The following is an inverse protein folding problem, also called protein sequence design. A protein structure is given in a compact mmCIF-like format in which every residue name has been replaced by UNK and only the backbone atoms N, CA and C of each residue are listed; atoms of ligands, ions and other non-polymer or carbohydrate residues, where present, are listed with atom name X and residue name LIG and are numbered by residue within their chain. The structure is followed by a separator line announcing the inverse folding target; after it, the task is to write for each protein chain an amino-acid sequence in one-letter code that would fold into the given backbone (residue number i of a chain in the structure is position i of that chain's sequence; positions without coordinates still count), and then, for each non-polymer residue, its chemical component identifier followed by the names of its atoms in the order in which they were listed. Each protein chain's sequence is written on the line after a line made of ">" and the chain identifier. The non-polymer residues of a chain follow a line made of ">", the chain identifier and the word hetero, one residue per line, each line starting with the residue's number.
data_IF_933289796932
#
_entry.id   IF_933289796932
#
_cell.length_a   1.000
_cell.length_b   1.000
_cell.length_c   1.000
_cell.angle_alpha   90.00
_cell.angle_beta   90.00
_cell.angle_gamma   90.00
#
_symmetry.space_group_name_H-M   'P 1'
#
loop_
_entity.id
_entity.type
_entity.pdbx_description
1 polymer ?
#
# COMPACT_ATOMS: atom_id res chain seq x y z
N UNK A 1 -60.51 -15.25 12.19
CA UNK A 1 -60.41 -14.21 11.17
C UNK A 1 -59.15 -13.45 11.37
N UNK A 2 -58.13 -13.22 11.42
CA UNK A 2 -57.14 -12.82 11.40
C UNK A 2 -57.12 -11.35 10.84
N UNK A 3 -56.88 -10.52 11.66
CA UNK A 3 -55.82 -9.53 10.92
C UNK A 3 -55.13 -8.37 12.19
N UNK A 4 -53.96 -8.63 12.31
CA UNK A 4 -52.96 -7.74 13.47
C UNK A 4 -51.91 -6.95 12.23
N UNK A 5 -52.18 -5.95 11.98
CA UNK A 5 -51.60 -5.15 11.53
C UNK A 5 -50.70 -4.22 12.02
N UNK A 6 -48.79 -4.39 11.04
CA UNK A 6 -47.52 -3.50 11.84
C UNK A 6 -46.79 -3.93 12.72
N UNK A 7 -46.07 -5.20 12.42
CA UNK A 7 -44.72 -5.08 12.83
C UNK A 7 -44.10 -3.99 11.77
N UNK A 8 -43.42 -2.79 12.59
CA UNK A 8 -42.74 -2.51 12.36
C UNK A 8 -41.58 -2.58 12.16
N UNK A 9 -41.11 -3.35 10.59
CA UNK A 9 -39.47 -3.59 10.89
C UNK A 9 -38.70 -1.95 10.82
N UNK A 10 -38.39 -1.36 11.76
CA UNK A 10 -37.06 -0.68 11.24
C UNK A 10 -35.74 -0.65 10.95
N UNK A 11 -35.50 -1.40 9.83
CA UNK A 11 -33.89 -1.77 9.47
C UNK A 11 -33.95 -0.68 8.72
N UNK A 12 -33.64 0.89 9.10
CA UNK A 12 -33.39 1.79 8.18
C UNK A 12 -31.71 1.90 8.70
N UNK A 13 -31.24 2.29 7.51
CA UNK A 13 -29.44 2.32 7.49
C UNK A 13 -28.89 3.23 8.63
N UNK A 14 -27.58 2.38 9.14
CA UNK A 14 -26.83 2.32 10.19
C UNK A 14 -25.54 3.26 9.15
N UNK A 15 -25.43 2.45 8.13
CA UNK A 15 -24.20 2.45 7.23
C UNK A 15 -24.48 3.78 6.80
N UNK A 16 -25.38 5.03 6.84
CA UNK A 16 -25.28 5.88 5.84
C UNK A 16 -25.13 7.28 6.66
N UNK A 17 -24.58 7.47 7.93
CA UNK A 17 -24.63 8.65 8.67
C UNK A 17 -23.37 8.49 9.59
N UNK A 18 -23.13 7.53 9.46
CA UNK A 18 -21.37 7.78 10.28
C UNK A 18 -20.59 8.37 9.14
N UNK A 19 -19.29 9.45 10.24
CA UNK A 19 -18.50 9.94 9.20
C UNK A 19 -17.62 9.19 8.90
N UNK A 20 -17.03 9.31 7.57
CA UNK A 20 -16.36 8.44 6.79
C UNK A 20 -14.71 8.69 7.83
N UNK A 21 -13.64 7.06 7.82
CA UNK A 21 -12.62 7.76 8.88
C UNK A 21 -11.81 8.74 7.93
N UNK A 22 -11.17 9.39 9.31
CA UNK A 22 -10.72 10.42 8.70
C UNK A 22 -9.88 11.13 9.75
N UNK A 23 -8.80 11.84 10.30
CA UNK A 23 -7.98 12.75 11.18
C UNK A 23 -6.93 13.81 10.31
N UNK A 24 -7.85 15.14 10.45
CA UNK A 24 -7.49 16.23 9.91
C UNK A 24 -6.50 16.85 10.90
N UNK A 25 -6.35 16.24 11.95
CA UNK A 25 -5.34 16.84 13.00
C UNK A 25 -3.85 16.10 12.60
N UNK A 26 -3.73 14.84 12.33
CA UNK A 26 -2.93 13.80 12.01
C UNK A 26 -2.41 14.35 10.50
N UNK A 27 -3.12 15.03 9.59
CA UNK A 27 -2.97 15.05 7.93
C UNK A 27 -2.16 16.61 8.04
N UNK A 28 -2.72 17.12 9.21
CA UNK A 28 -2.01 18.79 9.12
C UNK A 28 -0.77 18.33 9.94
N UNK A 29 -0.57 18.03 11.05
CA UNK A 29 0.48 17.44 11.26
C UNK A 29 1.72 16.66 10.84
N UNK A 30 1.06 16.14 9.74
CA UNK A 30 2.53 15.49 8.89
C UNK A 30 2.44 16.39 7.40
N UNK A 31 1.85 17.23 7.24
CA UNK A 31 2.19 18.54 5.88
C UNK A 31 2.80 19.30 7.01
N UNK A 32 2.52 19.88 8.16
CA UNK A 32 3.10 20.26 8.47
C UNK A 32 4.51 20.13 9.16
N UNK A 33 4.88 18.93 9.42
CA UNK A 33 6.23 18.49 9.94
C UNK A 33 7.22 18.20 8.73
N UNK A 34 6.40 17.86 7.27
CA UNK A 34 7.44 18.23 6.38
C UNK A 34 7.90 19.60 5.92
N UNK A 35 7.20 20.68 6.29
CA UNK A 35 7.10 22.15 5.86
C UNK A 35 8.44 22.59 6.59
N UNK A 36 8.58 22.12 8.10
CA UNK A 36 9.47 22.20 8.90
C UNK A 36 10.72 21.06 8.48
N UNK A 37 10.82 20.03 8.07
CA UNK A 37 11.94 19.05 7.81
C UNK A 37 11.48 18.36 6.99
N UNK A 38 12.49 19.01 5.95
CA UNK A 38 12.06 18.24 4.48
C UNK A 38 12.69 16.77 4.61
N UNK A 39 13.67 16.72 5.18
CA UNK A 39 14.19 15.42 5.49
C UNK A 39 13.31 13.92 6.01
N UNK A 40 12.55 15.07 6.73
CA UNK A 40 11.40 13.41 6.94
C UNK A 40 10.88 13.17 5.90
N UNK A 41 10.69 13.30 4.25
CA UNK A 41 9.94 12.90 3.67
C UNK A 41 10.32 11.69 3.26
N UNK A 42 11.49 10.93 3.32
CA UNK A 42 11.15 9.25 2.60
C UNK A 42 10.76 8.51 3.36
N UNK A 43 10.45 8.71 4.98
CA UNK A 43 10.13 8.30 6.13
C UNK A 43 8.35 8.26 6.00
N UNK A 44 7.82 9.64 5.56
CA UNK A 44 6.96 9.47 4.85
C UNK A 44 6.41 9.14 3.95
N UNK A 45 6.79 9.36 2.74
CA UNK A 45 6.49 8.92 1.71
C UNK A 45 6.38 7.35 1.65
N UNK A 46 7.17 6.65 2.19
CA UNK A 46 6.97 5.36 2.63
C UNK A 46 5.98 4.66 3.09
N UNK A 47 5.34 5.39 3.99
CA UNK A 47 4.44 5.52 5.13
C UNK A 47 2.77 5.81 4.17
N UNK A 48 2.83 6.57 3.40
CA UNK A 48 1.79 7.49 3.14
C UNK A 48 1.79 8.05 1.31
N UNK A 49 0.33 7.93 0.76
CA UNK A 49 0.29 8.28 -0.19
C UNK A 49 -0.58 9.70 -0.15
N UNK A 50 -0.80 10.50 -1.65
CA UNK A 50 -1.62 11.27 -2.20
C UNK A 50 -2.75 11.29 -1.40
N UNK A 51 -3.40 9.57 -1.73
CA UNK A 51 -4.38 8.83 -1.83
C UNK A 51 -5.27 9.20 -0.70
N UNK A 52 -3.91 8.81 0.34
CA UNK A 52 -4.34 8.43 2.00
C UNK A 52 -4.89 9.77 1.97
N UNK A 53 -4.65 11.11 2.30
CA UNK A 53 -5.30 12.08 2.48
C UNK A 53 -6.56 12.39 2.25
N UNK A 54 -7.13 12.20 3.32
CA UNK A 54 -8.97 12.64 3.08
C UNK A 54 -9.47 14.00 2.21
N UNK A 55 -8.87 15.33 2.74
CA UNK A 55 -8.95 16.23 2.03
C UNK A 55 -8.31 16.65 0.62
N UNK A 56 -9.10 17.12 0.01
CA UNK A 56 -8.30 17.35 -1.83
C UNK A 56 -7.43 18.18 -1.69
N UNK A 57 -7.79 19.40 -0.51
CA UNK A 57 -6.11 20.42 -0.29
C UNK A 57 -5.13 19.89 0.14
N UNK A 58 -4.87 19.06 1.03
CA UNK A 58 -4.17 18.35 1.29
C UNK A 58 -3.55 16.69 0.49
N UNK A 59 -4.09 16.72 -0.30
CA UNK A 59 -3.02 15.77 -1.60
C UNK A 59 -2.66 16.90 -2.15
N UNK A 60 -2.92 17.61 -2.82
CA UNK A 60 -2.73 18.73 -3.71
C UNK A 60 -1.20 19.13 -3.03
N UNK A 61 -1.05 19.52 -1.13
CA UNK A 61 -0.21 19.83 -0.81
C UNK A 61 1.26 19.00 -0.75
N UNK A 62 0.48 17.47 -0.46
CA UNK A 62 1.39 16.22 -0.13
C UNK A 62 2.21 15.93 -1.76
N UNK A 63 1.38 16.14 -2.81
CA UNK A 63 1.85 16.25 -3.95
C UNK A 63 2.71 17.21 -4.30
N UNK A 64 2.99 18.43 -4.03
CA UNK A 64 3.74 19.44 -4.25
C UNK A 64 5.00 19.43 -3.54
N UNK A 65 5.05 18.94 -2.33
CA UNK A 65 5.49 18.69 -1.45
C UNK A 65 6.57 17.42 -1.68
N UNK A 66 6.04 16.37 -2.62
CA UNK A 66 6.98 15.43 -2.75
C UNK A 66 7.61 15.60 -4.35
N UNK A 67 7.16 16.96 -5.45
CA UNK A 67 7.64 16.95 -6.29
C UNK A 67 9.29 18.04 -6.01
N UNK A 68 8.64 18.54 -4.71
CA UNK A 68 10.22 19.48 -4.70
C UNK A 68 11.36 18.69 -3.75
N UNK A 69 10.65 17.45 -3.33
CA UNK A 69 11.38 16.47 -2.50
C UNK A 69 12.37 15.97 -3.25
N UNK A 70 11.52 15.23 -3.78
CA UNK A 70 12.20 14.45 -5.28
C UNK A 70 13.44 15.22 -6.36
N UNK A 71 13.05 16.18 -5.82
CA UNK A 71 13.87 16.82 -6.79
C UNK A 71 15.59 17.97 -6.12
N UNK A 72 15.30 17.16 -4.77
CA UNK A 72 16.28 17.94 -3.31
C UNK A 72 16.30 19.17 -3.15
N UNK A 73 15.06 19.67 -3.88
CA UNK A 73 14.02 21.46 -3.23
C UNK A 73 14.08 21.73 -2.09
N UNK A 74 14.48 22.43 -1.28
CA UNK A 74 13.42 23.08 0.22
C UNK A 74 12.28 23.05 -0.11
N UNK A 75 11.94 22.57 1.50
CA UNK A 75 9.98 22.37 1.02
C UNK A 75 9.60 22.88 2.46
N UNK A 76 9.74 24.32 2.14
CA UNK A 76 9.07 24.87 2.88
C UNK A 76 7.97 25.83 2.64
N UNK A 77 7.01 26.61 3.40
CA UNK A 77 5.70 27.26 3.33
C UNK A 77 5.51 28.31 1.37
N UNK A 78 6.84 28.73 1.51
CA UNK A 78 6.96 29.65 0.27
C UNK A 78 7.42 29.35 -0.91
N UNK A 79 7.96 27.79 -0.37
CA UNK A 79 8.64 26.58 -1.88
C UNK A 79 7.53 26.29 -2.19
N UNK A 80 6.34 25.66 -1.32
CA UNK A 80 5.96 24.85 -1.86
C UNK A 80 4.45 25.46 -2.31
N UNK A 81 4.47 26.93 -1.87
CA UNK A 81 3.01 28.05 -2.42
C UNK A 81 3.63 28.51 -3.88
N UNK A 82 4.67 28.52 -4.19
CA UNK A 82 5.17 28.88 -5.26
C UNK A 82 5.09 28.02 -6.38
N UNK A 83 5.30 26.67 -6.07
CA UNK A 83 5.39 25.35 -6.82
C UNK A 83 3.83 25.31 -7.25
N UNK A 84 2.49 25.17 -6.06
CA UNK A 84 1.08 25.07 -6.29
C UNK A 84 1.11 26.25 -7.17
N UNK A 85 1.37 27.92 -7.45
CA UNK A 85 1.19 28.85 -7.73
C UNK A 85 1.02 28.46 -9.10
N UNK A 86 2.76 27.89 -9.74
CA UNK A 86 3.35 27.42 -11.04
C UNK A 86 2.51 26.47 -11.71
N UNK A 87 1.67 25.68 -10.77
CA UNK A 87 0.86 24.89 -11.26
C UNK A 87 -0.72 25.22 -11.27
N UNK A 88 -1.14 26.41 -10.80
CA UNK A 88 -2.20 26.72 -10.75
C UNK A 88 -3.41 26.15 -10.02
N UNK A 89 -2.49 25.41 -8.55
CA UNK A 89 -3.41 25.16 -7.52
C UNK A 89 -3.34 25.72 -6.66
N UNK A 90 -2.82 26.42 -6.29
CA UNK A 90 -2.56 27.63 -5.46
C UNK A 90 -3.93 27.58 -4.16
N UNK A 91 -4.81 27.84 -4.91
CA UNK A 91 -6.52 28.41 -4.31
C UNK A 91 -6.84 27.18 -4.01
N UNK A 92 -6.94 26.06 -4.59
CA UNK A 92 -7.13 24.78 -3.85
C UNK A 92 -6.71 24.09 -2.87
N UNK A 93 -5.32 24.71 -2.77
CA UNK A 93 -4.59 24.11 -1.55
C UNK A 93 -4.68 25.07 -0.25
N UNK A 94 -5.51 26.14 -0.21
CA UNK A 94 -6.37 26.88 0.69
C UNK A 94 -4.96 28.12 1.06
N UNK A 95 -4.03 28.11 -0.23
CA UNK A 95 -3.35 29.27 -0.24
C UNK A 95 -1.94 29.43 0.67
N UNK A 96 -1.04 30.39 0.71
CA UNK A 96 -0.16 30.36 1.31
C UNK A 96 -0.17 30.75 2.64
N UNK A 97 -1.44 31.38 3.18
CA UNK A 97 -1.57 31.61 4.63
C UNK A 97 -2.05 30.30 5.12
N UNK A 98 -2.99 29.06 4.28
CA UNK A 98 -3.08 27.83 5.13
C UNK A 98 -1.63 27.10 5.30
N UNK A 99 -0.46 27.23 3.99
CA UNK A 99 0.53 26.85 4.21
C UNK A 99 1.60 27.29 5.79
N UNK A 100 1.55 28.04 5.48
CA UNK A 100 1.95 28.71 7.29
C UNK A 100 0.92 28.72 8.22
N UNK A 101 0.08 28.45 8.31
CA UNK A 101 -0.72 27.67 9.23
C UNK A 101 -0.41 25.99 9.78
N UNK A 102 -0.14 25.64 8.73
CA UNK A 102 0.18 24.24 8.86
C UNK A 102 1.55 23.91 9.78
N UNK A 103 2.99 25.24 9.37
CA UNK A 103 3.84 24.89 9.64
C UNK A 103 4.16 25.47 11.04
N UNK A 104 3.02 26.46 11.42
CA UNK A 104 3.14 27.18 12.60
C UNK A 104 2.37 26.14 13.47
N UNK A 105 1.31 25.68 13.18
CA UNK A 105 0.70 24.69 14.64
C UNK A 105 1.05 23.38 15.04
N UNK A 106 2.19 22.95 13.76
CA UNK A 106 2.90 21.81 13.89
C UNK A 106 4.59 22.26 14.95
N UNK A 107 4.11 21.46 16.59
CA UNK A 107 5.08 21.71 17.16
C UNK A 107 6.56 21.09 17.13
N UNK A 108 6.36 20.13 16.50
CA UNK A 108 7.86 19.32 16.02
C UNK A 108 7.46 18.00 14.78
N UNK A 109 8.55 17.57 14.35
CA UNK A 109 8.61 17.06 12.79
C UNK A 109 9.06 15.74 13.33
N UNK A 110 9.27 15.64 14.84
CA UNK A 110 10.26 14.46 15.55
C UNK A 110 8.89 12.98 15.34
N UNK A 111 7.61 13.05 15.48
CA UNK A 111 6.76 12.09 15.64
C UNK A 111 5.76 12.10 13.88
N UNK A 112 6.52 12.93 13.35
CA UNK A 112 5.56 12.57 11.83
C UNK A 112 5.09 12.00 11.32
N UNK A 113 6.13 10.41 11.40
CA UNK A 113 6.30 9.25 10.89
C UNK A 113 4.74 8.51 11.81
N UNK A 114 4.75 8.71 12.95
CA UNK A 114 3.57 8.34 13.98
C UNK A 114 1.78 8.63 13.05
N UNK A 115 2.18 10.34 12.80
CA UNK A 115 1.12 11.02 12.75
C UNK A 115 0.98 10.44 11.01
N UNK A 116 1.53 9.97 9.97
CA UNK A 116 1.49 8.95 8.71
C UNK A 116 0.83 7.95 8.67
N UNK A 117 0.89 7.19 9.56
CA UNK A 117 0.42 5.70 9.89
C UNK A 117 -0.89 6.01 10.86
N UNK A 118 -1.35 6.96 11.30
CA UNK A 118 -2.34 7.72 11.64
C UNK A 118 -3.24 7.76 10.44
N UNK A 119 -2.78 8.47 9.52
CA UNK A 119 -3.20 8.71 8.39
C UNK A 119 -3.43 7.98 7.57
N UNK A 120 -2.72 6.57 7.30
CA UNK A 120 -2.79 5.31 6.57
C UNK A 120 -3.55 4.39 7.17
N UNK A 121 -4.08 4.29 8.73
CA UNK A 121 -4.92 3.69 9.31
C UNK A 121 -6.49 4.13 8.54
N UNK A 122 -6.62 5.15 8.89
CA UNK A 122 -7.55 5.56 8.24
C UNK A 122 -8.62 5.44 6.55
N UNK A 123 -6.81 5.96 6.40
CA UNK A 123 -7.34 5.60 4.28
C UNK A 123 -7.56 4.05 4.48
N UNK A 124 -6.99 3.10 5.14
CA UNK A 124 -6.87 1.56 4.98
C UNK A 124 -8.72 1.43 5.28
N UNK A 125 -8.83 1.95 5.96
CA UNK A 125 -10.74 1.83 6.71
C UNK A 125 -11.40 2.69 5.57
N UNK A 126 -11.61 3.39 4.71
CA UNK A 126 -12.30 3.86 3.92
C UNK A 126 -12.33 3.27 2.53
N UNK A 127 -11.09 2.66 2.65
CA UNK A 127 -10.68 1.71 1.23
C UNK A 127 -11.50 0.75 1.76
N UNK A 128 -11.45 0.20 2.88
CA UNK A 128 -12.61 -0.99 2.67
C UNK A 128 -14.02 -0.86 2.90
N UNK A 129 -14.38 0.66 3.45
CA UNK A 129 -15.67 0.86 3.32
C UNK A 129 -16.50 1.10 1.58
N UNK A 130 -15.36 1.26 1.06
CA UNK A 130 -15.41 1.60 -0.52
C UNK A 130 -15.76 0.38 -1.10
N UNK A 131 -15.05 -1.01 -0.86
CA UNK A 131 -15.04 -1.99 -1.10
C UNK A 131 -16.29 -2.83 -0.66
N UNK A 132 -16.96 -2.47 0.69
CA UNK A 132 -18.07 -3.17 0.95
C UNK A 132 -19.57 -2.74 0.59
N UNK A 133 -19.26 -0.94 0.25
CA UNK A 133 -20.56 -0.79 -0.69
C UNK A 133 -20.40 -0.80 -2.38
N UNK A 134 -19.66 -1.44 -2.48
CA UNK A 134 -19.01 -1.79 -4.53
C UNK A 134 -19.44 -3.50 -4.04
N UNK A 135 -19.13 -4.16 -3.04
CA UNK A 135 -19.48 -5.22 -3.18
C UNK A 135 -21.13 -5.84 -3.31
N UNK A 136 -21.38 -4.62 -1.81
CA UNK A 136 -23.04 -4.94 -1.78
C UNK A 136 -24.23 -3.97 -3.49
N UNK A 137 -23.94 -3.23 -4.08
CA UNK A 137 -24.07 -2.32 -5.36
C UNK A 137 -24.01 -3.44 -6.09
N UNK A 138 -22.91 -4.14 -5.95
CA UNK A 138 -22.77 -5.43 -6.93
C UNK A 138 -23.51 -6.58 -6.87
N UNK A 139 -23.95 -7.26 -5.94
CA UNK A 139 -25.23 -8.20 -5.67
C UNK A 139 -26.33 -7.28 -5.92
N UNK A 140 -26.75 -6.21 -5.73
CA UNK A 140 -28.36 -6.03 -6.11
C UNK A 140 -28.24 -5.09 -7.50
N UNK A 141 -27.38 -4.93 -8.27
CA UNK A 141 -27.47 -4.57 -9.90
C UNK A 141 -27.14 -5.94 -10.26
N UNK A 142 -27.10 -7.07 -10.14
CA UNK A 142 -26.31 -8.11 -10.64
C UNK A 142 -27.19 -8.50 -11.91
N UNK A 143 -26.44 -7.90 -13.42
CA UNK A 143 -26.79 -8.05 -14.51
C UNK A 143 -26.50 -9.65 -15.16
N UNK A 144 -26.84 -10.18 -14.74
CA UNK A 144 -26.92 -11.88 -14.85
C UNK A 144 -25.58 -12.76 -14.80
N UNK A 145 -24.33 -12.01 -13.73
CA UNK A 145 -23.26 -12.19 -12.90
C UNK A 145 -24.16 -14.25 -12.23
N UNK A 146 -23.00 -14.92 -11.72
CA UNK A 146 -23.10 -15.76 -11.32
C UNK A 146 -22.82 -15.57 -9.99
N UNK A 147 -23.27 -16.40 -8.72
CA UNK A 147 -22.65 -16.01 -7.27
C UNK A 147 -21.45 -16.23 -7.29
N UNK A 148 -20.68 -17.14 -7.68
CA UNK A 148 -19.52 -17.35 -8.10
C UNK A 148 -18.28 -16.40 -8.67
N UNK A 149 -19.21 -15.77 -9.89
CA UNK A 149 -18.22 -14.63 -9.77
C UNK A 149 -17.99 -13.34 -9.08
N UNK A 150 -19.53 -12.85 -8.30
CA UNK A 150 -19.15 -12.19 -7.79
C UNK A 150 -18.60 -12.45 -6.30
N UNK A 151 -18.29 -13.77 -5.58
CA UNK A 151 -17.68 -13.45 -5.11
C UNK A 151 -16.03 -13.74 -5.08
N UNK A 152 -15.80 -14.42 -6.54
CA UNK A 152 -14.75 -13.67 -6.82
C UNK A 152 -13.79 -12.47 -7.46
N UNK A 153 -14.80 -11.55 -7.95
CA UNK A 153 -14.59 -10.08 -7.89
C UNK A 153 -14.71 -9.50 -6.23
N UNK A 154 -15.33 -9.78 -5.19
CA UNK A 154 -15.18 -9.35 -3.80
C UNK A 154 -14.01 -10.08 -3.31
N UNK A 155 -13.34 -10.84 -3.54
CA UNK A 155 -11.83 -11.76 -3.22
C UNK A 155 -10.94 -10.85 -4.26
N UNK A 156 -11.21 -10.40 -5.11
CA UNK A 156 -10.23 -9.69 -5.64
C UNK A 156 -10.12 -8.21 -5.45
N UNK A 157 -11.13 -7.50 -5.21
CA UNK A 157 -11.37 -6.46 -4.41
C UNK A 157 -10.53 -5.68 -3.08
N UNK A 158 -11.01 -7.25 -2.32
CA UNK A 158 -10.54 -6.99 -0.78
C UNK A 158 -8.82 -7.19 -0.82
N UNK A 159 -8.11 -8.20 -1.76
CA UNK A 159 -6.91 -8.40 -1.83
C UNK A 159 -6.44 -6.96 -2.30
N UNK A 160 -6.87 -6.45 -3.39
CA UNK A 160 -6.24 -5.00 -3.44
C UNK A 160 -5.93 -4.32 -2.76
N UNK A 161 -6.94 -4.17 -1.83
CA UNK A 161 -6.70 -2.85 -0.40
C UNK A 161 -5.54 -3.84 0.71
N UNK A 162 -5.38 -4.93 0.79
CA UNK A 162 -4.56 -5.59 1.45
C UNK A 162 -2.71 -5.28 0.86
N UNK A 163 -3.21 -5.54 -0.47
CA UNK A 163 -1.47 -5.00 -1.20
C UNK A 163 -1.04 -3.56 -1.46
N UNK A 164 -2.14 -3.04 -1.39
CA UNK A 164 -1.68 -1.30 -1.53
C UNK A 164 -1.67 -0.92 -0.22
N UNK A 165 -1.59 -2.00 1.32
CA UNK A 165 -1.19 -1.71 2.83
C UNK A 165 0.04 -1.95 2.60
N UNK A 166 0.46 -3.15 1.68
CA UNK A 166 1.63 -3.79 2.18
C UNK A 166 2.85 -2.54 1.11
N UNK A 167 2.97 -1.94 0.34
CA UNK A 167 3.58 -0.65 -0.21
C UNK A 167 4.41 -0.39 0.86
N UNK A 168 3.90 0.09 1.94
CA UNK A 168 5.09 0.64 2.98
C UNK A 168 6.15 0.13 3.56
N UNK A 169 5.67 -1.41 3.49
CA UNK A 169 6.50 -2.25 4.36
C UNK A 169 7.58 -2.92 3.16
N UNK A 170 7.78 -2.52 2.11
CA UNK A 170 8.90 -3.01 0.82
C UNK A 170 9.30 -1.56 0.04
N UNK A 171 9.49 -1.06 0.90
CA UNK A 171 10.15 0.09 -0.46
C UNK A 171 11.15 -0.20 -1.17
N UNK A 172 11.84 0.76 -1.89
CA UNK A 172 12.66 0.46 -2.68
C UNK A 172 13.74 0.39 -2.03
N UNK A 173 14.57 -0.90 -1.85
CA UNK A 173 16.32 -0.51 -1.19
C UNK A 173 17.16 -0.02 -1.84
N UNK A 174 17.61 0.43 -1.79
CA UNK A 174 19.20 1.30 -2.16
C UNK A 174 20.02 -0.03 -2.29
N UNK A 175 20.36 0.07 -3.63
CA UNK A 175 21.24 -1.32 -3.77
C UNK A 175 22.49 -1.28 -3.50
N UNK A 176 23.55 -0.41 -2.21
CA UNK A 176 24.34 -0.37 -1.58
C UNK A 176 24.32 -0.97 -0.27
N UNK A 177 22.67 -1.03 -0.08
CA UNK A 177 22.38 -1.73 1.58
C UNK A 177 22.07 -2.95 1.06
N UNK A 178 22.01 -3.45 -0.09
CA UNK A 178 21.81 -5.06 -0.90
C UNK A 178 23.17 -5.82 -0.62
N UNK A 179 23.79 -5.26 -1.22
CA UNK A 179 25.69 -5.31 -1.64
C UNK A 179 26.38 -6.19 -1.02
N UNK A 180 25.89 -5.56 0.61
CA UNK A 180 26.95 -6.50 1.13
C UNK A 180 26.22 -7.92 1.51
N UNK A 181 25.26 -8.16 1.78
CA UNK A 181 24.35 -9.16 1.87
C UNK A 181 24.63 -10.12 0.86
N UNK A 182 24.80 -9.29 -0.60
CA UNK A 182 24.62 -10.35 -1.69
C UNK A 182 26.72 -10.73 -1.78
N UNK A 183 27.22 -10.36 -1.39
CA UNK A 183 28.97 -10.39 -1.48
C UNK A 183 29.03 -11.96 0.23
N UNK A 184 28.66 -11.24 1.00
CA UNK A 184 28.69 -12.50 1.72
C UNK A 184 27.88 -13.78 1.24
N UNK A 185 26.78 -13.99 0.47
CA UNK A 185 26.64 -15.22 -0.35
C UNK A 185 27.13 -15.42 -0.89
N UNK A 186 27.96 -14.65 -1.99
CA UNK A 186 29.37 -15.23 -2.61
C UNK A 186 30.39 -16.45 -1.88
N UNK A 187 30.78 -15.17 -0.88
CA UNK A 187 32.14 -15.83 -0.19
C UNK A 187 31.59 -16.88 0.49
N UNK A 188 29.97 -17.15 0.79
CA UNK A 188 29.73 -18.62 1.50
C UNK A 188 29.76 -19.60 0.11
N UNK A 189 29.29 -19.39 -1.18
CA UNK A 189 29.51 -20.31 -1.69
C UNK A 189 31.22 -20.72 -2.16
N UNK A 190 31.33 -19.73 -2.43
CA UNK A 190 32.86 -19.90 -2.80
C UNK A 190 33.82 -20.90 -1.55
N UNK A 191 33.22 -20.65 -0.44
CA UNK A 191 33.90 -21.62 0.86
C UNK A 191 33.41 -22.62 0.61
N UNK A 192 32.17 -22.86 0.59
CA UNK A 192 31.49 -24.36 0.07
C UNK A 192 31.13 -24.89 -1.22
N UNK A 193 32.12 -25.56 -2.07
CA UNK A 193 31.42 -26.27 -3.55
C UNK A 193 30.65 -27.05 -3.67
N UNK A 194 31.23 -27.59 -2.35
CA UNK A 194 30.18 -28.96 -2.60
C UNK A 194 28.94 -28.86 -1.97
N UNK A 195 28.29 -27.76 -1.42
CA UNK A 195 27.04 -27.74 -0.38
C UNK A 195 25.91 -27.47 -1.46
N UNK A 196 24.89 -28.16 -1.49
CA UNK A 196 23.52 -27.58 -2.43
C UNK A 196 23.15 -26.57 -1.68
N UNK A 197 22.63 -25.59 -2.84
CA UNK A 197 22.50 -23.86 -2.83
C UNK A 197 20.85 -24.29 -2.14
N UNK A 198 19.80 -25.11 -2.81
CA UNK A 198 18.54 -25.39 -2.79
C UNK A 198 18.46 -26.59 -1.96
N UNK A 199 17.07 -27.17 -2.00
CA UNK A 199 16.45 -28.30 -1.20
C UNK A 199 17.07 -29.48 -2.22
N UNK A 200 17.74 -30.38 -1.49
CA UNK A 200 18.48 -31.48 -2.15
C UNK A 200 16.95 -31.93 -3.13
N UNK A 201 16.88 -32.68 -4.03
CA UNK A 201 15.57 -33.28 -4.99
C UNK A 201 15.41 -34.88 -4.83
N UNK A 202 16.90 -35.15 -3.84
CA UNK A 202 16.88 -36.62 -4.02
C UNK A 202 18.10 -37.26 -4.72
N UNK A 203 18.03 -36.40 -5.96
CA UNK A 203 18.34 -37.46 -7.67
C UNK A 203 19.80 -36.35 -7.49
N UNK A 204 20.86 -37.26 -7.03
CA UNK A 204 22.22 -36.26 -7.14
C UNK A 204 22.56 -35.71 -8.35
N UNK A 205 22.45 -36.83 -9.94
CA UNK A 205 22.47 -35.70 -10.94
C UNK A 205 22.26 -34.63 -11.22
N UNK A 206 20.63 -34.51 -10.92
CA UNK A 206 20.14 -33.28 -10.97
C UNK A 206 20.14 -32.53 -10.14
N UNK A 207 20.81 -32.91 -8.78
CA UNK A 207 21.54 -31.71 -7.46
C UNK A 207 22.41 -30.66 -8.10
N UNK A 208 23.59 -31.74 -8.59
CA UNK A 208 24.85 -31.05 -9.54
C UNK A 208 24.29 -30.27 -10.39
N UNK A 209 23.31 -30.29 -11.26
CA UNK A 209 23.52 -29.99 -12.15
C UNK A 209 22.45 -28.38 -11.81
N UNK A 210 21.22 -28.11 -11.35
CA UNK A 210 20.63 -27.21 -10.41
C UNK A 210 21.06 -26.62 -9.04
N UNK A 211 21.61 -27.39 -8.56
CA UNK A 211 22.37 -26.70 -7.45
C UNK A 211 21.23 -26.84 -6.00
N UNK A 212 20.54 -28.21 -6.17
CA UNK A 212 19.37 -28.51 -5.55
C UNK A 212 18.30 -27.43 -5.80
N UNK A 213 16.95 -27.29 -5.46
CA UNK A 213 15.82 -26.42 -5.39
C UNK A 213 15.78 -25.04 -4.88
N UNK A 214 15.36 -24.04 -5.66
CA UNK A 214 15.69 -22.83 -4.71
C UNK A 214 14.29 -22.02 -4.19
N UNK A 215 14.60 -21.72 -2.74
CA UNK A 215 12.89 -21.15 -2.32
C UNK A 215 12.65 -20.02 -3.58
N UNK A 216 11.87 -19.73 -3.87
CA UNK A 216 11.18 -18.42 -5.02
C UNK A 216 11.56 -19.38 -6.48
N UNK A 217 11.99 -20.05 -7.17
CA UNK A 217 11.98 -20.46 -8.32
C UNK A 217 10.37 -21.38 -8.54
N UNK A 218 9.94 -21.38 -9.63
CA UNK A 218 8.68 -21.82 -10.18
C UNK A 218 8.94 -23.00 -11.10
N UNK A 219 9.05 -24.23 -10.25
CA UNK A 219 9.89 -25.40 -11.24
C UNK A 219 8.12 -26.41 -12.13
N UNK A 220 8.59 -26.14 -13.27
CA UNK A 220 6.98 -26.76 -14.03
C UNK A 220 7.85 -28.15 -14.36
N UNK A 221 7.22 -29.61 -14.20
CA UNK A 221 7.24 -30.26 -14.97
C UNK A 221 6.38 -31.06 -16.29
N UNK A 222 7.25 -30.82 -16.90
CA UNK A 222 6.45 -31.03 -18.19
C UNK A 222 6.94 -32.71 -18.63
N UNK A 223 5.90 -32.87 -19.62
CA UNK A 223 5.64 -34.52 -20.69
C UNK A 223 4.44 -35.04 -20.93
N UNK A 224 4.76 -35.55 -21.85
CA UNK A 224 3.12 -36.78 -22.86
C UNK A 224 2.88 -37.29 -21.75
N UNK A 225 1.15 -38.03 -21.56
CA UNK A 225 0.52 -38.60 -21.11
C UNK A 225 1.39 -39.96 -20.80
N UNK A 226 1.38 -40.69 -19.45
CA UNK A 226 1.75 -41.92 -18.98
C UNK A 226 3.11 -41.96 -19.33
N UNK A 227 3.98 -40.74 -19.43
CA UNK A 227 5.73 -41.15 -19.50
C UNK A 227 5.98 -40.62 -17.48
N UNK A 228 5.23 -40.61 -16.84
CA UNK A 228 5.70 -40.84 -15.44
C UNK A 228 5.72 -39.33 -14.42
N UNK A 229 5.41 -38.15 -14.52
CA UNK A 229 5.36 -36.83 -14.55
C UNK A 229 4.94 -37.30 -12.68
N UNK A 230 4.14 -37.78 -12.57
CA UNK A 230 3.15 -38.18 -11.06
C UNK A 230 4.44 -38.38 -10.04
N UNK A 231 4.91 -40.31 -10.62
CA UNK A 231 5.67 -40.42 -9.92
C UNK A 231 6.70 -40.11 -9.73
N UNK A 232 7.65 -38.61 -10.65
CA UNK A 232 8.20 -37.84 -10.48
C UNK A 232 8.52 -36.72 -9.59
N UNK A 233 7.48 -36.36 -9.30
CA UNK A 233 6.67 -35.67 -8.02
C UNK A 233 6.32 -35.89 -6.76
N UNK A 234 6.71 -37.00 -6.79
CA UNK A 234 5.58 -37.91 -5.09
C UNK A 234 6.81 -38.55 -4.88
N UNK A 235 7.85 -39.39 -5.55
CA UNK A 235 8.77 -39.84 -5.08
C UNK A 235 10.22 -39.21 -3.84
#
# INVERSE_FOLDING_TARGET
>A
MAANPKARGGSGSALGDAPTPHSIEAEQAVLGGLLLEASAWDQVADAVGEADFYRPDHRLIFEAIGALAGNGRPCDAVTVSQQLERLGQLEGAGGLAYLTTLARDTPTAANVRAYAEIVRERSLLRQLIRAGTEIASAVFNNDGQTARELVDRAEQRVFQIAEAGARGRQGAQAVKNLLPAVIDQIDEWHSNPDKLRGLPSGFSDFDKITGGLRPGDLLIVAGRPSMGKTTLAVN
#
